data_IF_851923319437
#
_entry.id   IF_851923319437
#
_cell.length_a   1.000
_cell.length_b   1.000
_cell.length_c   1.000
_cell.angle_alpha   90.00
_cell.angle_beta   90.00
_cell.angle_gamma   90.00
#
_symmetry.space_group_name_H-M   'P 1'
#
loop_
_entity.id
_entity.type
_entity.pdbx_description
1 polymer ?
#
# COMPACT_ATOMS: atom_id res chain seq x y z
N UNK A 1 28.52 -14.75 -1.93
CA UNK A 1 27.24 -13.98 -2.90
C UNK A 1 26.50 -14.52 -2.22
N UNK A 2 24.92 -13.70 -1.57
CA UNK A 2 24.08 -14.06 -0.99
C UNK A 2 23.17 -14.38 -1.92
N UNK A 3 22.38 -15.41 -2.15
CA UNK A 3 21.55 -16.05 -3.09
C UNK A 3 20.28 -14.95 -2.19
N UNK A 4 19.54 -14.12 -2.98
CA UNK A 4 18.35 -13.28 -2.07
C UNK A 4 17.00 -14.40 -2.64
N UNK A 5 16.45 -14.07 -1.58
CA UNK A 5 15.20 -15.37 -1.36
C UNK A 5 14.03 -14.88 -2.44
N UNK A 6 14.33 -13.97 -3.21
CA UNK A 6 13.76 -13.81 -4.39
C UNK A 6 14.39 -14.16 -5.52
N UNK A 7 15.82 -14.60 -5.95
CA UNK A 7 16.38 -15.48 -7.07
C UNK A 7 15.95 -16.72 -7.17
N UNK A 8 15.59 -17.40 -5.41
CA UNK A 8 15.12 -18.42 -5.02
C UNK A 8 13.56 -18.69 -5.87
N UNK A 9 12.61 -17.77 -5.44
CA UNK A 9 11.54 -17.88 -6.24
C UNK A 9 11.50 -18.17 -8.03
N UNK A 10 12.27 -17.08 -8.54
CA UNK A 10 12.20 -17.70 -9.49
C UNK A 10 12.79 -18.57 -10.44
N UNK A 11 13.64 -19.00 -9.36
CA UNK A 11 14.36 -20.60 -10.32
C UNK A 11 13.65 -21.81 -9.45
N UNK A 12 12.91 -21.92 -8.70
CA UNK A 12 12.12 -22.90 -8.34
C UNK A 12 10.49 -22.88 -8.66
N UNK A 13 9.91 -21.39 -8.84
CA UNK A 13 8.70 -21.52 -9.52
C UNK A 13 7.52 -21.95 -8.64
N UNK A 14 7.71 -21.87 -7.51
CA UNK A 14 6.96 -22.76 -6.16
C UNK A 14 5.00 -22.43 -6.29
N UNK A 15 4.79 -23.65 -6.77
CA UNK A 15 2.86 -23.70 -6.36
C UNK A 15 2.74 -23.04 -5.33
N UNK A 16 3.14 -22.78 -4.35
CA UNK A 16 2.91 -22.37 -2.93
C UNK A 16 3.70 -21.66 -2.34
N UNK A 17 4.09 -20.54 -2.18
CA UNK A 17 4.33 -19.49 -1.30
C UNK A 17 4.27 -19.28 0.41
N UNK A 18 5.07 -19.81 1.33
CA UNK A 18 4.67 -20.01 2.60
C UNK A 18 5.51 -18.34 2.97
N UNK A 19 4.44 -17.82 3.83
CA UNK A 19 4.87 -16.43 4.43
C UNK A 19 5.10 -16.79 5.87
N UNK A 20 6.32 -16.56 6.62
CA UNK A 20 6.26 -16.31 8.28
C UNK A 20 5.38 -15.41 8.69
N UNK A 21 5.16 -16.00 10.17
CA UNK A 21 4.10 -15.69 11.32
C UNK A 21 4.92 -13.83 11.40
N UNK A 22 5.96 -14.06 11.41
CA UNK A 22 6.96 -12.71 12.02
C UNK A 22 6.21 -11.64 10.99
N UNK A 23 6.33 -11.58 9.76
CA UNK A 23 5.51 -10.44 8.70
C UNK A 23 4.17 -10.19 9.31
N UNK A 24 3.20 -10.89 9.40
CA UNK A 24 2.14 -10.82 10.03
C UNK A 24 1.85 -10.00 11.41
N UNK A 25 2.84 -10.37 12.25
CA UNK A 25 3.25 -9.86 13.87
C UNK A 25 3.80 -8.41 13.83
N UNK A 26 4.50 -8.43 12.72
CA UNK A 26 5.37 -6.92 11.91
C UNK A 26 3.95 -5.37 11.55
N UNK A 27 3.52 -6.38 10.55
CA UNK A 27 2.27 -5.70 10.11
C UNK A 27 1.12 -5.58 11.11
N UNK A 28 1.00 -5.71 12.22
CA UNK A 28 -0.20 -5.77 13.27
C UNK A 28 0.32 -4.23 13.80
N UNK A 29 1.64 -4.00 14.28
CA UNK A 29 2.41 -2.73 15.29
C UNK A 29 2.94 -1.85 14.00
N UNK A 30 2.90 -1.73 12.67
CA UNK A 30 3.54 -1.06 12.02
C UNK A 30 2.88 -1.22 10.07
N UNK A 31 2.61 0.17 10.06
CA UNK A 31 1.89 0.70 9.36
C UNK A 31 2.88 0.01 7.93
N UNK A 32 3.90 1.16 7.65
CA UNK A 32 4.57 0.39 6.40
C UNK A 32 4.85 -1.21 6.64
N UNK A 33 5.01 -1.69 7.46
CA UNK A 33 5.31 -3.20 7.39
C UNK A 33 4.13 -4.16 6.71
N UNK A 34 2.89 -3.32 7.22
CA UNK A 34 1.49 -3.41 6.58
C UNK A 34 1.91 -3.38 5.23
N UNK A 35 1.73 -2.38 4.54
CA UNK A 35 2.35 -2.29 3.18
C UNK A 35 2.97 -2.79 2.53
N UNK A 36 4.31 -3.13 3.18
CA UNK A 36 5.11 -4.01 2.54
C UNK A 36 4.88 -5.58 2.66
N UNK A 37 3.81 -5.77 3.45
CA UNK A 37 3.34 -7.57 3.18
C UNK A 37 1.96 -7.32 2.15
N UNK A 38 1.38 -6.29 1.83
CA UNK A 38 0.47 -6.21 1.07
C UNK A 38 1.39 -6.12 -0.21
N UNK A 39 2.22 -5.73 -0.60
CA UNK A 39 2.97 -5.66 -1.82
C UNK A 39 3.85 -6.78 -2.38
N UNK A 40 4.42 -7.59 -0.82
CA UNK A 40 4.96 -8.55 -1.25
C UNK A 40 3.92 -9.73 -1.80
N UNK A 41 2.90 -9.78 -0.91
CA UNK A 41 1.63 -10.72 -1.35
C UNK A 41 1.18 -10.75 -2.71
N UNK A 42 1.07 -9.49 -3.51
CA UNK A 42 0.31 -9.14 -4.68
C UNK A 42 1.82 -9.56 -5.72
N UNK A 43 3.05 -9.02 -5.64
CA UNK A 43 4.35 -9.71 -6.31
C UNK A 43 4.27 -11.06 -6.54
N UNK A 44 4.11 -11.93 -5.20
CA UNK A 44 4.11 -13.24 -5.65
C UNK A 44 3.16 -13.38 -6.09
N UNK A 45 1.95 -13.24 -6.17
CA UNK A 45 0.55 -13.83 -6.69
C UNK A 45 0.70 -13.38 -8.38
N UNK A 46 1.53 -12.07 -8.74
CA UNK A 46 1.44 -11.83 -10.05
C UNK A 46 2.94 -12.39 -10.83
N UNK A 47 3.47 -13.22 -9.77
CA UNK A 47 4.64 -14.54 -10.25
C UNK A 47 3.49 -16.02 -10.62
N UNK A 48 2.34 -16.05 -10.07
CA UNK A 48 1.11 -17.38 -10.33
C UNK A 48 2.08 -18.32 -9.48
N UNK A 49 1.86 -17.52 -8.49
CA UNK A 49 2.63 -19.05 -6.94
C UNK A 49 0.84 -17.90 -5.95
N UNK A 50 0.36 -19.27 -5.30
CA UNK A 50 -0.55 -18.69 -4.19
C UNK A 50 0.67 -18.61 -3.14
N UNK A 51 -0.75 -17.49 -2.28
CA UNK A 51 0.35 -17.03 -0.96
C UNK A 51 -0.13 -17.97 0.10
N UNK A 52 0.46 -18.51 0.67
CA UNK A 52 0.10 -18.85 2.41
C UNK A 52 0.66 -18.26 3.18
N UNK A 53 -0.37 -17.59 4.10
CA UNK A 53 0.07 -16.52 5.36
C UNK A 53 -0.21 -17.80 6.83
N UNK A 54 1.26 -17.39 7.20
CA UNK A 54 1.18 -18.66 8.57
C UNK A 54 1.13 -17.54 10.08
N UNK A 55 0.82 -18.43 10.93
CA UNK A 55 0.43 -18.15 12.32
C UNK A 55 -0.10 -17.32 12.73
N UNK A 56 -1.60 -17.13 12.05
CA UNK A 56 -2.28 -16.20 12.55
C UNK A 56 -3.36 -16.50 13.97
N UNK A 57 -3.39 -15.91 15.04
CA UNK A 57 -3.28 -16.50 16.20
C UNK A 57 -4.78 -15.60 16.73
N UNK A 58 -5.02 -14.24 15.73
CA UNK A 58 -5.96 -13.93 16.42
C UNK A 58 -6.65 -12.68 15.38
N UNK A 59 -7.60 -11.96 15.38
CA UNK A 59 -8.96 -11.53 15.10
C UNK A 59 -8.25 -10.14 14.06
N UNK A 60 -6.88 -9.48 14.59
CA UNK A 60 -6.52 -8.57 14.02
C UNK A 60 -5.54 -8.95 13.07
N UNK A 61 -5.30 -10.01 13.28
CA UNK A 61 -3.80 -11.34 12.12
C UNK A 61 -5.08 -11.10 10.74
N UNK A 62 -5.60 -11.69 11.41
CA UNK A 62 -6.77 -12.52 9.96
C UNK A 62 -7.50 -11.49 9.37
N UNK A 63 -7.62 -9.90 9.97
CA UNK A 63 -7.93 -9.16 9.51
C UNK A 63 -6.97 -8.58 8.41
N UNK A 64 -5.74 -8.37 8.94
CA UNK A 64 -4.75 -7.91 8.35
C UNK A 64 -4.42 -8.56 6.99
N UNK A 65 -4.13 -10.22 7.27
CA UNK A 65 -4.08 -11.24 6.19
C UNK A 65 -5.10 -11.32 5.29
N UNK A 66 -6.25 -11.14 5.74
CA UNK A 66 -7.52 -11.32 4.16
C UNK A 66 -7.51 -9.98 3.45
N UNK A 67 -6.57 -8.68 4.02
CA UNK A 67 -6.68 -7.57 3.26
C UNK A 67 -5.35 -7.46 2.29
N UNK A 68 -4.54 -8.39 2.65
CA UNK A 68 -3.22 -8.54 1.64
C UNK A 68 -3.62 -9.50 0.59
N UNK A 69 -4.54 -9.92 0.22
CA UNK A 69 -5.40 -10.76 -1.03
C UNK A 69 -4.78 -12.15 -0.54
N UNK A 70 -4.10 -12.45 0.23
CA UNK A 70 -3.55 -13.97 0.18
C UNK A 70 -4.59 -15.13 0.10
N UNK A 71 -4.36 -16.04 -0.22
CA UNK A 71 -4.91 -17.54 -1.39
C UNK A 71 -5.37 -18.10 0.08
N UNK A 72 -4.09 -18.33 1.11
CA UNK A 72 -4.12 -19.51 2.27
C UNK A 72 -4.20 -19.04 3.01
N UNK A 73 -5.12 -19.19 4.59
CA UNK A 73 -4.40 -18.75 5.64
C UNK A 73 -4.55 -19.96 6.85
N UNK A 74 -3.44 -19.83 7.85
CA UNK A 74 -2.79 -20.83 8.17
C UNK A 74 -2.78 -20.52 9.84
N UNK A 75 -3.41 -20.82 11.07
CA UNK A 75 -3.04 -20.67 12.03
C UNK A 75 -3.97 -21.30 13.59
N UNK A 76 -3.45 -21.23 14.94
CA UNK A 76 -4.33 -21.24 15.61
C UNK A 76 -5.52 -20.91 15.61
N UNK A 77 -5.90 -19.71 15.45
CA UNK A 77 -6.91 -18.81 15.10
C UNK A 77 -7.88 -20.13 14.74
N UNK A 78 -7.78 -20.54 13.62
CA UNK A 78 -8.48 -21.70 13.09
C UNK A 78 -8.78 -22.96 13.30
N UNK A 79 -7.42 -23.35 13.42
CA UNK A 79 -7.62 -24.93 14.63
C UNK A 79 -5.97 -25.28 15.11
N UNK A 80 -5.97 -25.73 16.18
CA UNK A 80 -4.73 -26.48 16.38
C UNK A 80 -4.40 -27.10 15.78
N UNK A 81 -3.27 -27.91 16.09
CA UNK A 81 -3.28 -29.63 15.57
C UNK A 81 -3.87 -30.88 16.44
N UNK A 82 -4.70 -31.18 15.80
CA UNK A 82 -5.32 -32.50 16.27
C UNK A 82 -4.94 -33.72 15.57
N UNK A 83 -5.47 -34.70 16.08
CA UNK A 83 -5.83 -35.89 15.25
C UNK A 83 -6.76 -35.74 14.28
N UNK A 84 -6.59 -36.02 13.10
CA UNK A 84 -7.63 -36.25 12.00
C UNK A 84 -9.89 -36.36 12.75
N UNK A 85 -9.34 -37.36 13.76
CA UNK A 85 -10.60 -37.58 14.44
C UNK A 85 -11.39 -37.28 14.90
N UNK A 86 -10.81 -36.32 15.65
CA UNK A 86 -10.23 -34.98 16.61
C UNK A 86 -11.61 -33.37 15.87
N UNK A 87 -10.85 -33.73 14.59
CA UNK A 87 -11.12 -32.61 13.99
C UNK A 87 -12.62 -32.18 13.58
N UNK A 88 -12.91 -31.23 14.38
CA UNK A 88 -14.75 -30.46 13.90
C UNK A 88 -14.54 -29.37 13.05
N UNK A 89 -14.29 -29.87 11.37
CA UNK A 89 -14.78 -28.73 10.14
C UNK A 89 -15.59 -27.26 10.37
N UNK A 90 -16.97 -28.02 11.10
CA UNK A 90 -17.96 -26.80 10.95
C UNK A 90 -17.56 -26.19 11.86
N UNK A 91 -17.20 -26.01 13.41
CA UNK A 91 -16.33 -25.08 13.78
C UNK A 91 -15.65 -24.14 13.29
N UNK A 92 -14.14 -24.65 12.74
CA UNK A 92 -13.97 -23.88 12.03
C UNK A 92 -14.13 -22.77 10.75
N UNK A 93 -15.03 -23.98 9.65
CA UNK A 93 -16.16 -23.11 8.72
C UNK A 93 -16.91 -21.78 9.71
N UNK A 94 -17.57 -22.12 10.74
CA UNK A 94 -18.31 -21.15 11.43
C UNK A 94 -17.43 -20.02 11.72
N UNK A 95 -16.28 -20.22 12.70
CA UNK A 95 -15.22 -19.20 12.53
C UNK A 95 -14.87 -18.75 11.78
N UNK A 96 -14.31 -18.86 10.66
CA UNK A 96 -14.23 -18.44 9.46
C UNK A 96 -15.20 -17.41 8.45
N UNK A 97 -16.54 -17.94 8.85
CA UNK A 97 -17.52 -17.12 7.99
C UNK A 97 -17.57 -15.63 9.04
N UNK A 98 -17.43 -15.85 10.35
CA UNK A 98 -17.44 -14.54 11.45
C UNK A 98 -16.16 -13.90 11.16
N UNK A 99 -14.82 -14.40 10.67
CA UNK A 99 -14.00 -13.34 10.41
C UNK A 99 -14.12 -12.34 8.92
N UNK A 100 -15.05 -13.66 8.08
CA UNK A 100 -14.82 -12.59 6.81
C UNK A 100 -15.82 -11.76 6.97
N UNK A 101 -17.28 -12.01 7.58
CA UNK A 101 -17.90 -10.81 7.67
C UNK A 101 -17.34 -9.46 8.65
N UNK A 102 -16.50 -10.06 9.84
CA UNK A 102 -16.34 -8.58 10.30
C UNK A 102 -15.20 -8.07 9.63
N UNK A 103 -14.34 -8.47 9.03
CA UNK A 103 -13.77 -8.08 7.80
C UNK A 103 -14.14 -7.42 6.36
N UNK A 104 -15.42 -7.94 6.12
CA UNK A 104 -16.34 -7.31 4.98
C UNK A 104 -16.80 -5.66 5.47
N UNK A 105 -17.44 -6.02 6.92
CA UNK A 105 -17.84 -4.29 7.44
C UNK A 105 -16.47 -3.59 7.51
N UNK A 106 -15.64 -4.02 7.76
CA UNK A 106 -14.24 -2.98 8.16
C UNK A 106 -13.79 -2.66 6.90
N UNK A 107 -13.75 -3.66 5.78
CA UNK A 107 -13.43 -3.20 4.70
C UNK A 107 -14.40 -1.89 3.91
N UNK A 108 -15.82 -1.85 3.88
CA UNK A 108 -16.53 -1.01 3.17
C UNK A 108 -16.63 -0.12 3.83
N UNK A 109 -15.78 0.22 5.56
CA UNK A 109 -15.65 1.14 5.71
C UNK A 109 -14.44 2.04 5.80
N UNK A 110 -13.09 1.08 5.41
CA UNK A 110 -11.91 1.55 4.82
C UNK A 110 -12.43 2.09 3.28
N UNK A 111 -13.05 1.15 2.66
CA UNK A 111 -13.31 1.78 0.93
C UNK A 111 -14.10 3.15 1.11
N UNK A 112 -14.90 3.46 2.21
CA UNK A 112 -15.91 4.73 2.02
C UNK A 112 -14.89 6.07 2.62
N UNK A 113 -14.10 5.35 3.16
CA UNK A 113 -13.05 6.76 4.00
C UNK A 113 -12.09 6.77 2.63
N UNK A 114 -11.60 6.20 2.22
CA UNK A 114 -10.41 6.13 1.04
C UNK A 114 -11.33 6.75 0.08
N UNK A 115 -12.51 6.58 -0.45
CA UNK A 115 -12.99 7.23 -1.50
C UNK A 115 -13.55 8.69 -1.16
N UNK A 116 -13.44 8.68 0.65
CA UNK A 116 -13.94 10.14 0.98
C UNK A 116 -12.58 11.22 0.65
N UNK A 117 -11.24 10.72 1.27
CA UNK A 117 -10.10 11.09 0.90
C UNK A 117 -10.02 11.18 -0.37
N UNK A 118 -10.09 10.30 -0.89
CA UNK A 118 -9.65 11.07 -2.93
C UNK A 118 -10.66 11.73 -3.63
N UNK A 119 -11.76 11.70 -2.59
CA UNK A 119 -12.35 12.80 -3.17
C UNK A 119 -12.19 14.38 -2.45
N UNK A 120 -11.70 14.60 -1.41
CA UNK A 120 -11.22 15.55 -0.80
C UNK A 120 -9.75 16.07 -1.98
N UNK A 121 -9.14 15.46 -2.03
CA UNK A 121 -7.44 14.87 -2.81
C UNK A 121 -7.40 16.04 -3.97
N UNK A 122 -8.84 15.18 -4.25
CA UNK A 122 -9.27 15.66 -5.87
C UNK A 122 -9.88 16.98 -6.34
N UNK A 123 -10.82 17.54 -5.30
CA UNK A 123 -10.96 18.79 -5.02
C UNK A 123 -9.63 19.84 -5.12
N UNK A 124 -8.82 19.39 -3.97
CA UNK A 124 -7.95 20.66 -3.92
C UNK A 124 -6.95 20.59 -4.65
N UNK A 125 -6.45 19.60 -5.53
CA UNK A 125 -6.00 19.13 -6.59
C UNK A 125 -6.60 20.40 -7.70
N UNK A 126 -7.70 20.53 -8.38
CA UNK A 126 -8.63 21.27 -9.37
C UNK A 126 -8.92 22.56 -8.57
N UNK A 127 -8.89 23.03 -7.31
CA UNK A 127 -8.50 24.56 -7.09
C UNK A 127 -7.20 25.01 -6.95
N UNK A 128 -6.62 24.18 -6.82
CA UNK A 128 -4.99 24.40 -7.24
C UNK A 128 -4.46 24.92 -8.63
N UNK A 129 -5.20 23.25 -9.24
CA UNK A 129 -5.00 23.63 -11.18
C UNK A 129 -5.99 25.16 -11.35
N UNK A 130 -6.86 25.15 -10.97
CA UNK A 130 -7.68 26.56 -11.24
C UNK A 130 -7.15 27.67 -10.95
N UNK A 131 -6.23 27.91 -9.78
CA UNK A 131 -5.25 28.71 -8.76
C UNK A 131 -3.87 29.34 -10.13
N UNK A 132 -3.47 28.42 -10.35
CA UNK A 132 -2.49 27.88 -11.40
C UNK A 132 -2.82 28.77 -12.76
N UNK A 133 -3.95 28.46 -13.02
CA UNK A 133 -4.44 28.98 -14.73
C UNK A 133 -5.06 31.06 -14.07
N UNK A 134 -5.11 31.07 -13.23
CA UNK A 134 -5.18 32.71 -12.78
C UNK A 134 -3.75 33.39 -12.44
N UNK A 135 -2.55 32.40 -12.92
CA UNK A 135 -1.49 33.38 -12.63
C UNK A 135 -1.18 33.51 -11.30
N UNK A 136 -1.58 32.35 -10.46
CA UNK A 136 -0.88 32.60 -8.80
C UNK A 136 0.82 31.90 -8.88
N UNK A 137 1.05 32.25 -7.45
CA UNK A 137 2.47 31.56 -7.35
C UNK A 137 2.04 30.27 -7.02
N UNK A 138 2.65 29.41 -7.69
CA UNK A 138 3.20 27.97 -6.87
C UNK A 138 2.58 27.57 -5.98
N UNK A 139 3.71 28.08 -5.08
CA UNK A 139 3.39 28.50 -3.28
C UNK A 139 2.09 28.50 -2.79
N UNK A 140 1.34 29.35 -3.61
CA UNK A 140 -0.10 29.98 -3.22
C UNK A 140 -1.13 28.67 -3.54
N UNK A 141 -0.98 28.48 -5.15
CA UNK A 141 -2.05 27.84 -5.01
C UNK A 141 -2.07 25.94 -4.56
N UNK A 142 -0.97 25.35 -4.22
CA UNK A 142 -0.98 24.44 -3.79
C UNK A 142 -0.52 24.18 -1.87
N UNK A 143 -0.97 25.40 -1.32
CA UNK A 143 -0.81 25.46 0.05
C UNK A 143 -1.76 24.65 0.98
N UNK A 144 -3.01 24.67 0.62
CA UNK A 144 -4.26 23.63 1.17
C UNK A 144 -4.20 22.49 0.82
N UNK A 145 -3.42 22.71 -0.70
CA UNK A 145 -3.17 20.96 -1.06
C UNK A 145 -1.94 20.42 -0.48
N UNK A 146 -1.44 21.38 0.40
CA UNK A 146 -0.11 20.77 1.23
C UNK A 146 -0.97 20.09 2.33
N UNK A 147 -1.51 20.70 2.76
CA UNK A 147 -2.47 20.60 4.13
C UNK A 147 -3.18 19.63 4.49
N UNK A 148 -3.73 18.48 3.71
CA UNK A 148 -4.13 17.41 3.41
C UNK A 148 -2.94 16.52 3.94
N UNK A 149 -3.74 15.81 4.78
CA UNK A 149 -2.79 14.23 5.15
C UNK A 149 -2.54 13.77 4.63
N UNK A 150 -1.18 13.07 4.43
CA UNK A 150 -0.86 12.11 3.47
C UNK A 150 -0.17 13.06 1.86
N UNK A 151 -0.75 14.32 2.10
CA UNK A 151 0.66 15.05 0.77
C UNK A 151 2.01 15.23 1.40
N UNK A 152 2.66 14.80 1.04
CA UNK A 152 4.20 15.31 1.18
C UNK A 152 4.62 16.60 0.81
N UNK A 153 4.14 16.34 -0.64
CA UNK A 153 4.99 16.96 -1.67
C UNK A 153 4.04 17.19 -2.51
N UNK A 154 4.13 18.16 -3.88
CA UNK A 154 3.45 18.91 -4.93
C UNK A 154 4.83 19.56 -5.85
N UNK A 155 4.62 19.32 -6.92
CA UNK A 155 5.68 19.83 -8.43
C UNK A 155 4.66 19.52 -9.37
N UNK A 156 5.05 21.07 -10.02
CA UNK A 156 4.82 21.47 -11.81
C UNK A 156 5.25 20.64 -12.67
N UNK A 157 4.96 20.37 -14.08
CA UNK A 157 5.48 19.83 -15.02
C UNK A 157 4.76 21.32 -15.91
N UNK A 158 5.62 20.67 -17.04
CA UNK A 158 5.69 21.58 -18.00
C UNK A 158 5.12 20.13 -19.10
N UNK A 159 4.28 20.83 -19.84
CA UNK A 159 4.04 19.82 -21.29
C UNK A 159 5.27 18.63 -21.86
N UNK A 160 6.67 19.47 -21.75
CA UNK A 160 7.68 18.38 -22.02
C UNK A 160 8.43 17.41 -20.82
N UNK A 161 7.53 17.69 -19.80
CA UNK A 161 7.58 16.73 -18.65
C UNK A 161 8.78 17.44 -17.98
N UNK A 162 9.44 18.67 -17.67
CA UNK A 162 10.68 19.19 -17.37
C UNK A 162 9.93 19.91 -15.96
N UNK A 163 10.09 19.65 -14.87
CA UNK A 163 9.87 19.97 -13.51
C UNK A 163 10.30 21.41 -13.47
N UNK A 164 9.34 22.42 -13.41
CA UNK A 164 9.59 23.43 -12.99
C UNK A 164 9.51 24.06 -11.45
N UNK A 165 8.70 23.42 -10.27
CA UNK A 165 8.65 23.35 -9.51
C UNK A 165 8.70 22.32 -8.29
N UNK A 166 8.70 22.65 -7.49
CA UNK A 166 8.47 21.81 -5.94
C UNK A 166 8.47 22.60 -4.92
N UNK A 167 7.33 22.19 -4.75
CA UNK A 167 6.78 22.41 -2.91
C UNK A 167 6.74 21.52 -1.72
N UNK A 168 7.16 20.91 -0.83
CA UNK A 168 7.13 20.00 0.19
C UNK A 168 6.24 20.53 1.57
N UNK A 169 5.92 19.94 2.45
CA UNK A 169 5.03 20.25 3.27
C UNK A 169 6.47 20.38 4.52
N UNK A 170 6.71 21.30 5.06
CA UNK A 170 7.12 21.71 5.94
C UNK A 170 7.60 19.98 7.15
N UNK A 171 8.48 19.19 7.33
CA UNK A 171 8.39 18.34 8.07
C UNK A 171 9.91 18.25 9.54
N UNK A 172 10.00 18.32 9.76
CA UNK A 172 11.07 18.84 10.90
C UNK A 172 11.38 17.45 11.19
N UNK A 173 10.36 15.65 10.86
CA UNK A 173 11.36 14.71 11.55
C UNK A 173 11.78 14.51 9.80
N UNK A 174 11.84 14.87 9.02
CA UNK A 174 12.34 14.58 7.36
C UNK A 174 13.82 14.79 7.85
N UNK A 175 14.66 14.50 8.18
CA UNK A 175 16.26 14.08 8.71
C UNK A 175 16.86 14.60 6.95
N UNK A 176 17.12 15.32 6.54
CA UNK A 176 17.81 15.69 5.16
C UNK A 176 19.24 14.59 5.13
N UNK A 177 18.45 13.58 4.59
CA UNK A 177 19.46 12.54 4.50
C UNK A 177 19.97 13.18 3.58
N UNK A 178 21.45 12.33 3.13
CA UNK A 178 22.54 12.72 2.43
C UNK A 178 22.02 11.80 0.70
N UNK A 179 20.76 11.20 0.41
CA UNK A 179 20.10 10.65 -0.39
C UNK A 179 18.82 11.16 -0.55
N UNK A 180 18.38 12.42 -0.39
CA UNK A 180 16.95 12.61 -0.81
C UNK A 180 17.23 13.58 -2.55
N UNK A 181 17.23 12.58 -3.97
CA UNK A 181 17.71 13.46 -4.63
C UNK A 181 16.55 13.96 -5.41
N UNK A 182 15.20 14.11 -5.10
CA UNK A 182 13.99 14.76 -4.95
C UNK A 182 14.07 16.29 -4.42
N UNK A 183 14.62 16.62 -3.66
CA UNK A 183 15.16 17.74 -3.15
C UNK A 183 15.08 19.13 -3.82
N UNK A 184 16.12 18.80 -5.07
CA UNK A 184 16.44 19.77 -6.02
C UNK A 184 16.20 19.01 -7.27
N UNK A 185 14.73 18.80 -7.80
CA UNK A 185 14.72 18.37 -8.95
C UNK A 185 14.49 19.31 -10.04
N UNK A 186 14.62 20.60 -9.62
CA UNK A 186 14.03 21.48 -11.05
C UNK A 186 14.78 21.07 -12.05
N UNK A 187 14.46 21.11 -13.38
CA UNK A 187 14.79 20.93 -14.31
C UNK A 187 15.12 19.38 -14.45
N UNK A 188 14.17 17.91 -13.67
CA UNK A 188 14.60 17.13 -13.87
C UNK A 188 13.45 16.91 -14.79
N UNK A 189 13.52 15.40 -15.63
CA UNK A 189 12.67 15.26 -16.87
C UNK A 189 11.87 13.83 -16.56
N UNK A 190 10.36 13.79 -16.44
CA UNK A 190 9.22 12.58 -15.98
C UNK A 190 8.68 12.21 -17.06
N UNK A 191 9.23 12.23 -18.44
CA UNK A 191 8.26 11.63 -19.56
C UNK A 191 8.12 10.69 -19.55
N UNK A 192 8.95 9.44 -18.63
CA UNK A 192 9.02 7.97 -18.32
C UNK A 192 8.26 7.98 -17.49
N UNK A 193 7.55 8.88 -16.58
CA UNK A 193 6.82 8.22 -15.43
C UNK A 193 5.37 7.89 -16.16
N UNK A 194 4.53 6.83 -15.46
CA UNK A 194 3.30 7.10 -15.59
C UNK A 194 2.11 7.68 -15.26
N UNK A 195 2.38 8.68 -14.68
CA UNK A 195 1.65 9.82 -13.68
C UNK A 195 1.67 10.82 -15.15
N UNK A 196 2.70 10.98 -15.79
CA UNK A 196 3.27 12.38 -16.84
C UNK A 196 2.19 11.34 -17.97
N UNK A 197 2.54 10.49 -18.29
CA UNK A 197 1.99 9.81 -19.31
C UNK A 197 0.18 10.28 -19.61
N UNK A 198 -0.13 9.72 -18.45
CA UNK A 198 -1.71 9.58 -18.14
C UNK A 198 -2.19 10.72 -17.86
N UNK A 199 -1.48 11.76 -17.76
CA UNK A 199 -1.65 13.29 -17.48
C UNK A 199 -2.25 14.05 -19.38
N UNK A 200 -1.31 13.48 -20.65
CA UNK A 200 -1.21 13.54 -21.22
C UNK A 200 -2.51 13.12 -22.38
N UNK A 201 -2.83 12.03 -21.85
CA UNK A 201 -3.96 11.36 -22.38
C UNK A 201 -5.55 11.77 -22.18
N UNK A 202 -5.34 12.58 -21.12
CA UNK A 202 -7.10 13.89 -20.83
C UNK A 202 -6.83 14.92 -21.22
#
# INVERSE_FOLDING_TARGET
>A
MGDSNFERLWRINPLIVKLDRSLLVNAENNSRARMLLESLVKMIRESGSLVLLEGIENHTQAHIALQTEADLLQGFLFARPSNLKQHEPELTEQALKRIIADSSESSAQDIRDQESYFRLLRFEILEACHSLSRELPFSTACNKLLEVDGVKRCFLLNPQGIQQGNLARANPDIHRGKFNPLYHSAGAQWTHREYFRNALER
#
